data_IF_858068530440
#
_entry.id   IF_858068530440
#
_cell.length_a   1.000
_cell.length_b   1.000
_cell.length_c   1.000
_cell.angle_alpha   90.00
_cell.angle_beta   90.00
_cell.angle_gamma   90.00
#
_symmetry.space_group_name_H-M   'P 1'
#
loop_
_entity.id
_entity.type
_entity.pdbx_description
1 polymer ?
#
# COMPACT_ATOMS: atom_id res chain seq x y z
N UNK A 1 10.08 -5.17 -4.59
CA UNK A 1 8.69 -4.81 -5.29
C UNK A 1 8.17 -5.46 -6.41
N UNK A 2 6.92 -6.30 -6.56
CA UNK A 2 6.55 -6.25 -8.29
C UNK A 2 5.05 -4.97 -8.38
N UNK A 3 5.28 -4.59 -9.67
CA UNK A 3 4.21 -3.53 -9.69
C UNK A 3 3.19 -4.60 -10.42
N UNK A 4 1.51 -4.24 -9.78
CA UNK A 4 0.50 -5.35 -10.78
C UNK A 4 -0.65 -4.08 -10.77
N UNK A 5 -1.30 -4.00 -11.70
CA UNK A 5 -2.57 -3.52 -12.21
C UNK A 5 -3.53 -3.37 -11.58
N UNK A 6 -4.56 -2.60 -10.95
CA UNK A 6 -6.12 -2.15 -9.99
C UNK A 6 -6.55 -3.66 -9.89
N UNK A 7 -6.74 -4.01 -10.98
CA UNK A 7 -7.34 -5.42 -11.39
C UNK A 7 -6.80 -6.69 -10.55
N UNK A 8 -5.45 -6.87 -10.67
CA UNK A 8 -5.14 -7.89 -10.04
C UNK A 8 -4.85 -7.68 -8.60
N UNK A 9 -4.12 -6.27 -8.18
CA UNK A 9 -4.21 -5.83 -6.98
C UNK A 9 -5.99 -6.08 -6.15
N UNK A 10 -7.00 -5.69 -6.94
CA UNK A 10 -8.06 -6.41 -5.83
C UNK A 10 -8.03 -7.93 -5.97
N UNK A 11 -8.03 -8.35 -6.75
CA UNK A 11 -8.08 -10.14 -6.66
C UNK A 11 -7.06 -10.23 -5.66
N UNK A 12 -6.02 -9.69 -5.30
CA UNK A 12 -5.00 -10.16 -4.16
C UNK A 12 -5.56 -9.85 -2.68
N UNK A 13 -6.01 -8.67 -2.71
CA UNK A 13 -7.22 -7.86 -1.80
C UNK A 13 -8.00 -9.24 -0.63
N UNK A 14 -8.41 -10.40 -1.68
CA UNK A 14 -9.07 -11.60 -1.11
C UNK A 14 -8.55 -12.28 -0.56
N UNK A 15 -6.78 -12.58 -0.48
CA UNK A 15 -5.92 -13.51 0.10
C UNK A 15 -5.91 -13.03 1.15
N UNK A 16 -5.65 -14.72 1.84
CA UNK A 16 -5.22 -14.76 3.40
C UNK A 16 -3.92 -13.96 3.59
N UNK A 17 -3.17 -13.40 4.90
CA UNK A 17 -1.87 -13.12 4.94
C UNK A 17 -1.99 -11.87 4.07
N UNK A 18 -2.88 -10.87 3.90
CA UNK A 18 -2.56 -9.85 3.27
C UNK A 18 -3.07 -8.43 3.91
N UNK A 19 -1.84 -7.97 3.36
CA UNK A 19 -2.80 -6.28 4.06
C UNK A 19 -2.48 -5.11 3.44
N UNK A 20 -3.03 -4.37 3.24
CA UNK A 20 -3.72 -3.43 2.26
C UNK A 20 -2.80 -2.11 2.57
N UNK A 21 -1.73 -1.83 2.10
CA UNK A 21 -1.30 -0.57 2.95
C UNK A 21 -1.31 1.09 2.17
N UNK A 22 -1.93 2.39 2.74
CA UNK A 22 -2.10 3.03 2.47
C UNK A 22 -1.13 4.20 2.55
N UNK A 23 -0.36 4.55 1.46
CA UNK A 23 0.72 5.72 1.95
C UNK A 23 0.93 7.08 1.84
N UNK A 24 -0.55 6.75 1.24
CA UNK A 24 -0.85 8.71 1.10
C UNK A 24 -0.77 9.47 2.04
N UNK A 25 -1.10 10.74 2.19
CA UNK A 25 -1.62 11.82 3.43
C UNK A 25 -2.71 11.10 4.27
N UNK A 26 -2.99 11.76 5.10
CA UNK A 26 -4.21 11.60 6.29
C UNK A 26 -5.76 12.42 5.77
N UNK A 27 -5.02 13.41 4.95
CA UNK A 27 -5.80 13.70 4.26
C UNK A 27 -6.25 13.41 2.66
N UNK A 28 -5.60 12.71 1.93
CA UNK A 28 -6.07 11.73 0.84
C UNK A 28 -6.67 10.37 1.24
N UNK A 29 -6.44 10.18 2.52
CA UNK A 29 -6.99 9.29 3.57
C UNK A 29 -8.59 9.20 3.40
N UNK A 30 -8.67 10.35 4.27
CA UNK A 30 -9.85 11.09 4.48
C UNK A 30 -10.73 11.43 3.52
N UNK A 31 -10.41 11.67 2.53
CA UNK A 31 -11.28 12.04 1.29
C UNK A 31 -11.84 10.74 0.61
N UNK A 32 -11.03 9.64 0.74
CA UNK A 32 -11.24 8.15 0.00
C UNK A 32 -10.40 7.02 0.47
N UNK A 33 -10.62 5.87 0.66
CA UNK A 33 -9.35 5.00 0.86
C UNK A 33 -10.14 3.87 0.46
N UNK A 34 -9.07 2.84 0.10
CA UNK A 34 -9.78 1.19 -0.12
C UNK A 34 -10.48 0.71 1.63
N UNK A 35 -11.28 0.07 1.36
CA UNK A 35 -11.84 -0.39 3.21
C UNK A 35 -10.33 -1.63 3.79
N UNK A 36 -10.28 -1.35 4.73
CA UNK A 36 -9.37 -2.11 5.71
C UNK A 36 -8.00 -2.06 5.34
N UNK A 37 -8.00 -0.68 4.59
CA UNK A 37 -6.48 -0.04 4.45
C UNK A 37 -6.07 0.17 5.66
N UNK A 38 -4.68 0.32 5.88
CA UNK A 38 -4.21 0.90 7.05
C UNK A 38 -2.83 1.76 6.54
N UNK A 39 -3.52 3.36 7.16
CA UNK A 39 -2.51 4.64 6.87
C UNK A 39 -1.23 4.39 7.68
N UNK A 40 -0.20 4.15 6.41
CA UNK A 40 1.26 4.77 6.78
C UNK A 40 1.83 5.73 6.12
N UNK A 41 1.45 7.24 6.44
CA UNK A 41 2.05 8.40 5.44
C UNK A 41 3.68 8.24 4.99
N UNK A 42 3.68 8.27 3.96
CA UNK A 42 5.00 7.88 3.13
C UNK A 42 5.95 9.32 3.57
N UNK A 43 5.66 10.74 3.60
CA UNK A 43 6.01 11.64 3.60
C UNK A 43 6.10 11.55 5.25
N UNK A 44 5.74 11.25 6.19
CA UNK A 44 5.54 11.47 7.91
C UNK A 44 7.24 11.32 8.33
N UNK A 45 7.88 11.74 9.19
CA UNK A 45 8.92 11.74 9.46
C UNK A 45 9.35 10.21 10.18
N UNK A 46 8.31 9.60 10.64
CA UNK A 46 8.63 8.49 11.05
C UNK A 46 8.17 7.13 10.39
N UNK A 47 8.03 6.96 9.24
CA UNK A 47 7.25 6.28 7.89
C UNK A 47 8.16 5.11 8.33
N UNK A 48 9.43 5.17 8.12
CA UNK A 48 10.48 4.12 8.35
C UNK A 48 10.86 3.37 9.62
N UNK A 49 10.20 4.04 10.70
CA UNK A 49 10.11 3.50 12.47
C UNK A 49 8.75 2.65 11.93
N UNK A 50 7.82 2.94 11.55
CA UNK A 50 6.65 2.17 11.34
C UNK A 50 6.28 0.81 10.46
N UNK A 51 7.15 1.22 9.68
CA UNK A 51 7.14 -0.06 8.33
C UNK A 51 7.77 -0.89 9.31
N UNK A 52 9.19 -1.22 9.72
CA UNK A 52 9.52 -1.95 10.52
C UNK A 52 9.14 -2.52 11.68
N UNK A 53 7.99 -1.81 12.31
CA UNK A 53 7.56 -2.95 13.49
C UNK A 53 6.24 -4.08 12.96
N UNK A 54 6.07 -3.68 11.13
CA UNK A 54 4.57 -4.70 10.40
C UNK A 54 5.41 -5.89 10.74
N UNK A 55 4.87 -6.87 10.30
CA UNK A 55 4.99 -8.21 10.24
C UNK A 55 5.45 -8.51 8.73
N UNK A 56 6.86 -8.75 9.22
CA UNK A 56 7.62 -8.80 7.22
C UNK A 56 7.02 -10.50 6.90
N UNK A 57 6.38 -11.20 7.61
CA UNK A 57 5.64 -12.59 6.59
C UNK A 57 4.62 -12.48 6.04
N UNK A 58 3.40 -11.07 5.83
CA UNK A 58 3.26 -10.94 5.32
C UNK A 58 2.73 -10.38 4.12
N UNK A 59 1.77 -10.67 3.00
CA UNK A 59 1.62 -10.36 2.08
C UNK A 59 1.46 -8.50 1.77
N UNK A 60 2.01 -7.34 1.29
CA UNK A 60 1.45 -5.89 1.73
C UNK A 60 0.95 -5.39 -0.09
N UNK A 61 -0.06 -5.09 -0.07
CA UNK A 61 -0.91 -4.20 -1.32
C UNK A 61 -0.47 -2.79 -0.92
N UNK A 62 0.22 -2.53 -1.66
CA UNK A 62 0.92 -0.96 -0.89
C UNK A 62 0.07 -0.05 -2.41
N UNK A 63 -0.20 1.21 -2.36
CA UNK A 63 -0.97 1.93 -3.12
C UNK A 63 -0.54 3.43 -2.61
N UNK A 64 -0.63 4.10 -3.80
CA UNK A 64 -0.66 5.91 -3.17
C UNK A 64 -1.75 6.35 -4.59
N UNK A 65 -1.29 7.55 -4.23
CA UNK A 65 -2.87 8.36 -5.86
C UNK A 65 -2.10 7.82 -7.49
N UNK A 66 -1.19 7.77 -7.84
CA UNK A 66 -0.65 7.54 -8.67
C UNK A 66 0.22 6.39 -8.88
N UNK A 67 1.06 6.22 -8.07
CA UNK A 67 1.84 4.76 -8.02
C UNK A 67 3.73 5.17 -7.44
N UNK A 68 3.74 6.24 -7.46
CA UNK A 68 5.23 6.80 -7.52
C UNK A 68 5.67 6.41 -6.14
N UNK A 69 4.83 7.77 -4.71
CA UNK A 69 5.15 6.81 -3.53
C UNK A 69 5.23 5.38 -2.73
N UNK A 70 4.12 4.86 -3.45
CA UNK A 70 3.92 3.39 -2.86
C UNK A 70 5.11 2.87 -3.58
N UNK A 71 5.82 3.01 -4.89
CA UNK A 71 6.61 2.34 -5.50
C UNK A 71 7.65 2.38 -4.53
N UNK A 72 8.00 3.34 -3.75
CA UNK A 72 9.11 4.01 -2.94
C UNK A 72 9.35 2.77 -2.15
N UNK A 73 8.04 3.44 -1.38
CA UNK A 73 7.46 2.53 0.11
C UNK A 73 8.09 1.10 0.25
N UNK A 74 7.41 0.55 -1.34
CA UNK A 74 7.61 -0.48 -1.52
C UNK A 74 9.07 -1.40 -1.46
N UNK A 75 10.06 -0.26 -1.88
CA UNK A 75 11.86 -0.71 -2.13
C UNK A 75 11.80 -0.73 -0.95
N UNK A 76 11.73 0.54 -0.28
CA UNK A 76 12.13 0.43 1.09
C UNK A 76 11.63 -0.63 2.22
N UNK A 77 10.40 -1.33 1.92
CA UNK A 77 10.12 -2.21 2.61
C UNK A 77 10.90 -3.99 2.49
N UNK A 78 11.15 -3.74 1.08
CA UNK A 78 11.94 -5.17 0.40
C UNK A 78 13.27 -4.75 0.91
N UNK A 79 14.13 -3.64 0.98
CA UNK A 79 15.37 -3.64 1.92
C UNK A 79 15.42 -4.07 3.10
N UNK A 80 13.95 -3.90 3.99
CA UNK A 80 14.00 -4.34 5.17
C UNK A 80 13.62 -5.92 5.96
N UNK A 81 13.42 -6.52 4.62
CA UNK A 81 13.43 -8.21 4.51
C UNK A 81 11.82 -8.21 4.76
N UNK A 82 11.39 -7.36 3.65
CA UNK A 82 9.53 -7.49 3.61
C UNK A 82 9.53 -8.69 2.29
N UNK A 83 8.74 -10.23 2.07
CA UNK A 83 9.48 -10.81 1.31
C UNK A 83 8.08 -10.86 0.54
N UNK A 84 6.94 -10.35 0.42
CA UNK A 84 5.86 -10.48 -0.41
C UNK A 84 5.28 -8.72 -0.64
N UNK A 85 5.32 -7.86 -1.64
CA UNK A 85 5.43 -6.05 -1.63
C UNK A 85 4.87 -6.11 -2.77
N UNK A 86 3.94 -5.78 -3.06
CA UNK A 86 3.23 -5.38 -4.64
C UNK A 86 2.69 -3.90 -4.82
N UNK A 87 2.65 -3.26 -5.41
CA UNK A 87 2.68 -1.75 -5.67
C UNK A 87 1.77 -1.67 -6.74
N UNK A 88 0.85 -0.81 -6.66
CA UNK A 88 -0.44 -0.81 -7.78
C UNK A 88 0.15 0.36 -8.58
N UNK A 89 -0.03 -0.38 -9.58
CA UNK A 89 0.18 0.62 -11.13
C UNK A 89 -0.76 2.10 -11.10
N UNK A 90 -0.44 3.13 -11.06
CA UNK A 90 -1.70 3.86 -11.44
C UNK A 90 -2.28 4.40 -10.05
N UNK A 91 -1.93 3.83 -9.00
CA UNK A 91 -2.69 4.09 -7.92
C UNK A 91 -4.05 4.02 -7.60
N UNK A 92 -4.53 4.89 -6.38
CA UNK A 92 -5.67 5.46 -6.24
C UNK A 92 -6.80 5.16 -7.65
N UNK A 93 -6.07 6.48 -8.48
CA UNK A 93 -6.65 7.42 -9.47
C UNK A 93 -6.93 6.63 -10.53
N UNK A 94 -6.34 5.00 -10.85
CA UNK A 94 -6.89 4.07 -11.38
C UNK A 94 -7.88 2.63 -10.80
N UNK A 95 -7.72 2.69 -9.77
CA UNK A 95 -8.56 1.86 -8.41
C UNK A 95 -10.30 1.86 -9.11
N UNK A 96 -11.07 0.81 -9.26
CA UNK A 96 -12.29 1.10 -9.01
C UNK A 96 -13.12 -0.14 -8.27
N UNK A 97 -12.43 -0.56 -7.38
CA UNK A 97 -12.77 -1.47 -6.64
C UNK A 97 -13.84 -0.26 -5.31
N UNK A 98 -14.25 -1.58 -4.18
CA UNK A 98 -15.04 -0.66 -3.27
C UNK A 98 -13.78 0.80 -2.32
N UNK A 99 -14.39 1.50 -2.07
CA UNK A 99 -13.96 2.96 -1.63
C UNK A 99 -14.68 3.28 -0.27
N UNK A 100 -14.06 3.30 0.85
CA UNK A 100 -15.04 4.25 1.86
C UNK A 100 -13.97 5.64 2.36
N UNK A 101 -14.50 6.81 2.97
CA UNK A 101 -14.37 7.72 3.86
C UNK A 101 -13.88 7.57 5.17
#
# INVERSE_FOLDING_TARGET
VQDIDATTFIEKMKEPNTVILDVRTPEEYSAGHIPNSVLIDFTAPDFSTKIKDLDKSKTYLVYCAAGSRSKAAGREMVKNNFQSVYNMLGGFMNYHGPSEK
#
